data_IF_338708282963
#
_entry.id   IF_338708282963
#
_cell.length_a   1.000
_cell.length_b   1.000
_cell.length_c   1.000
_cell.angle_alpha   90.00
_cell.angle_beta   90.00
_cell.angle_gamma   90.00
#
_symmetry.space_group_name_H-M   'P 1'
#
loop_
_entity.id
_entity.type
_entity.pdbx_description
1 polymer ?
#
# COMPACT_ATOMS: atom_id res chain seq x y z
N UNK A 1 6.35 33.47 -32.89
CA UNK A 1 5.91 31.69 -32.49
C UNK A 1 7.10 31.49 -33.46
N UNK A 2 7.81 30.85 -31.89
CA UNK A 2 8.41 29.71 -31.69
C UNK A 2 7.39 28.48 -30.99
N UNK A 3 7.34 27.18 -31.20
CA UNK A 3 6.56 26.29 -30.23
C UNK A 3 6.43 25.81 -28.91
N UNK A 4 6.01 25.79 -28.05
CA UNK A 4 5.96 24.96 -27.38
C UNK A 4 5.70 23.67 -27.35
N UNK A 5 6.20 22.54 -27.75
CA UNK A 5 5.93 21.11 -27.28
C UNK A 5 7.21 20.50 -27.40
N UNK A 6 7.31 20.62 -25.57
CA UNK A 6 8.54 19.18 -25.30
C UNK A 6 8.71 19.58 -24.14
N UNK A 7 7.87 19.45 -23.29
CA UNK A 7 8.39 19.69 -21.22
C UNK A 7 7.28 18.49 -20.73
N UNK A 8 7.11 17.27 -21.15
CA UNK A 8 7.14 16.51 -20.20
C UNK A 8 8.17 15.62 -20.07
N UNK A 9 9.51 16.07 -19.71
CA UNK A 9 10.58 16.19 -18.88
C UNK A 9 9.85 15.25 -17.67
N UNK A 10 9.57 14.20 -17.43
CA UNK A 10 9.01 13.11 -16.30
C UNK A 10 8.87 14.24 -15.07
N UNK A 11 7.73 14.51 -14.58
CA UNK A 11 7.42 14.99 -13.53
C UNK A 11 7.90 13.83 -12.49
N UNK A 12 7.77 12.66 -12.64
CA UNK A 12 8.72 11.25 -11.57
C UNK A 12 10.35 11.93 -11.53
N UNK A 13 10.80 12.41 -12.71
CA UNK A 13 12.50 12.55 -12.21
C UNK A 13 12.46 13.96 -11.50
N UNK A 14 11.89 14.95 -11.70
CA UNK A 14 11.79 16.46 -10.71
C UNK A 14 11.56 16.25 -9.43
N UNK A 15 10.32 15.49 -8.90
CA UNK A 15 10.47 14.70 -7.76
C UNK A 15 11.16 14.34 -6.88
N UNK A 16 12.16 13.51 -7.50
CA UNK A 16 13.72 12.91 -7.25
C UNK A 16 14.06 13.44 -6.16
N UNK A 17 14.06 15.00 -6.68
CA UNK A 17 15.28 16.21 -6.12
C UNK A 17 14.49 16.53 -4.76
N UNK A 18 13.21 15.84 -4.06
CA UNK A 18 13.03 16.09 -2.80
C UNK A 18 12.29 14.89 -2.19
N UNK A 19 12.83 13.59 -2.02
CA UNK A 19 12.70 12.70 -1.32
C UNK A 19 13.71 11.83 -0.63
N UNK A 20 14.26 12.18 1.10
CA UNK A 20 14.10 11.20 1.93
C UNK A 20 14.29 9.96 1.64
N UNK A 21 15.11 9.30 2.44
CA UNK A 21 14.99 7.71 2.39
C UNK A 21 14.49 6.99 3.17
N UNK A 22 13.73 5.80 3.12
CA UNK A 22 12.56 4.95 3.64
C UNK A 22 13.09 3.59 4.21
N UNK A 23 12.58 2.93 5.42
CA UNK A 23 13.16 1.86 5.71
C UNK A 23 11.26 1.03 6.15
N UNK A 24 11.30 -0.15 5.03
CA UNK A 24 10.55 -0.79 4.99
C UNK A 24 9.94 -1.98 5.31
N UNK A 25 9.04 -2.89 5.97
CA UNK A 25 8.73 -3.86 5.66
C UNK A 25 7.75 -4.40 4.56
N UNK A 26 7.58 -4.97 4.11
CA UNK A 26 6.63 -4.91 2.78
C UNK A 26 6.03 -6.79 2.86
N UNK A 27 4.70 -6.75 2.07
CA UNK A 27 3.74 -7.96 1.40
C UNK A 27 3.29 -7.45 0.07
N UNK A 28 3.74 -8.28 -1.11
CA UNK A 28 3.40 -8.44 -2.18
C UNK A 28 2.03 -9.44 -2.23
N UNK A 29 0.99 -8.93 -2.60
CA UNK A 29 -0.16 -9.41 -3.03
C UNK A 29 -0.11 -10.27 -4.87
N UNK A 30 -0.07 -11.70 -4.04
CA UNK A 30 0.32 -12.83 -5.23
C UNK A 30 -1.03 -13.01 -6.50
N UNK A 31 -2.45 -12.82 -6.03
CA UNK A 31 -3.60 -13.01 -6.44
C UNK A 31 -4.61 -11.87 -7.00
N UNK A 32 -4.90 -12.33 -8.06
CA UNK A 32 -5.13 -10.99 -9.26
C UNK A 32 -6.18 -9.55 -8.86
N UNK A 33 -5.51 -8.61 -8.72
CA UNK A 33 -5.62 -6.98 -8.98
C UNK A 33 -5.93 -6.63 -10.03
N UNK A 34 -5.61 -7.36 -11.49
CA UNK A 34 -5.28 -6.54 -12.36
C UNK A 34 -7.24 -5.72 -12.99
N UNK A 35 -8.28 -6.45 -12.32
CA UNK A 35 -9.47 -5.94 -12.71
C UNK A 35 -9.63 -4.27 -12.12
N UNK A 36 -8.81 -4.25 -11.40
CA UNK A 36 -9.34 -2.75 -10.70
C UNK A 36 -8.25 -1.37 -11.26
N UNK A 37 -7.06 -1.87 -11.44
CA UNK A 37 -6.22 -1.45 -12.16
C UNK A 37 -6.39 -0.63 -13.12
N UNK A 38 -7.21 -1.16 -14.26
CA UNK A 38 -7.98 -1.05 -15.88
C UNK A 38 -9.49 -0.47 -15.75
N UNK A 39 -9.56 -0.10 -14.55
CA UNK A 39 -10.92 1.15 -14.18
C UNK A 39 -10.49 1.75 -13.85
N UNK A 40 -9.49 2.39 -13.64
CA UNK A 40 -8.68 3.84 -13.05
C UNK A 40 -7.94 4.73 -14.13
N UNK A 41 -7.18 4.27 -15.28
CA UNK A 41 -6.59 4.52 -16.43
C UNK A 41 -7.20 5.10 -17.29
N UNK A 42 -8.84 4.97 -17.27
CA UNK A 42 -9.76 5.87 -18.32
C UNK A 42 -9.65 7.28 -18.03
N UNK A 43 -9.39 7.78 -16.74
CA UNK A 43 -9.60 8.67 -15.86
C UNK A 43 -8.63 10.22 -16.65
N UNK A 44 -8.44 9.80 -18.09
CA UNK A 44 -7.99 10.46 -18.92
C UNK A 44 -8.04 12.08 -18.59
N UNK A 45 -8.96 12.25 -17.99
CA UNK A 45 -8.80 13.96 -17.69
C UNK A 45 -8.78 14.38 -16.02
N UNK A 46 -8.01 13.30 -15.66
CA UNK A 46 -7.42 13.97 -13.76
C UNK A 46 -6.09 13.28 -14.22
N UNK A 47 -5.50 14.10 -13.82
CA UNK A 47 -3.97 14.65 -13.08
C UNK A 47 -3.71 13.08 -12.32
N UNK A 48 -4.18 11.86 -12.61
CA UNK A 48 -3.85 10.97 -11.88
C UNK A 48 -2.57 10.24 -12.20
N UNK A 49 -1.22 9.67 -11.34
CA UNK A 49 -0.34 8.72 -11.63
C UNK A 49 -1.00 7.59 -11.29
N UNK A 50 -1.03 6.22 -11.48
CA UNK A 50 -1.40 4.96 -10.97
C UNK A 50 -0.01 4.05 -10.94
N UNK A 51 -0.39 3.64 -9.43
CA UNK A 51 1.24 2.58 -9.40
C UNK A 51 1.37 1.51 -10.37
N UNK A 52 2.57 1.12 -10.90
CA UNK A 52 2.54 0.11 -11.69
C UNK A 52 2.72 -1.33 -11.06
N UNK A 53 2.17 -2.26 -11.83
CA UNK A 53 2.16 -3.36 -10.79
C UNK A 53 2.93 -4.23 -9.85
N UNK A 54 4.18 -4.05 -10.44
CA UNK A 54 5.56 -4.41 -10.35
C UNK A 54 5.65 -3.76 -8.64
N UNK A 55 4.97 -2.59 -8.31
CA UNK A 55 5.36 -1.95 -7.62
C UNK A 55 4.13 -1.65 -6.10
N UNK A 56 3.41 -2.56 -6.44
CA UNK A 56 1.94 -2.63 -5.51
C UNK A 56 2.38 -3.51 -4.04
N UNK A 57 2.25 -2.91 -3.37
CA UNK A 57 3.25 -3.60 -2.26
C UNK A 57 2.15 -2.45 -0.49
N UNK A 58 1.98 -4.10 0.08
CA UNK A 58 1.42 -2.95 1.27
C UNK A 58 2.79 -2.83 2.34
N UNK A 59 3.01 -1.88 3.12
CA UNK A 59 3.87 -1.15 4.19
C UNK A 59 3.08 -1.59 5.39
N UNK A 60 4.05 -3.03 5.86
CA UNK A 60 3.61 -3.47 7.30
C UNK A 60 4.64 -3.05 8.09
N UNK A 61 5.56 -2.45 8.32
CA UNK A 61 6.28 -1.26 8.85
C UNK A 61 6.82 -0.57 8.05
N UNK A 62 6.89 0.61 8.87
CA UNK A 62 8.32 1.73 8.23
C UNK A 62 9.15 2.25 9.55
N UNK A 63 10.19 2.02 9.44
CA UNK A 63 10.95 2.20 10.53
C UNK A 63 11.60 3.28 10.78
N UNK A 64 12.28 3.71 9.68
CA UNK A 64 12.33 5.24 9.11
C UNK A 64 12.18 5.48 8.33
N UNK A 65 12.34 7.09 8.06
CA UNK A 65 12.08 8.33 7.13
C UNK A 65 12.82 9.42 7.26
N UNK A 66 12.99 10.47 6.07
CA UNK A 66 13.65 11.42 6.23
C UNK A 66 15.10 11.22 6.73
N UNK A 67 16.00 10.25 6.35
CA UNK A 67 17.23 10.26 6.69
C UNK A 67 18.22 10.06 5.12
N UNK A 68 19.74 10.41 5.75
CA UNK A 68 20.57 10.20 5.14
C UNK A 68 20.99 8.79 4.58
N UNK A 69 21.67 8.62 3.79
CA UNK A 69 22.21 7.28 3.17
C UNK A 69 22.83 6.32 4.43
N UNK A 70 23.74 7.25 4.91
CA UNK A 70 24.74 7.02 5.53
C UNK A 70 23.91 6.61 7.24
N UNK A 71 22.98 7.40 7.57
CA UNK A 71 21.97 7.10 8.55
C UNK A 71 21.45 5.60 8.34
N UNK A 72 20.93 5.18 7.27
CA UNK A 72 20.08 4.21 6.84
C UNK A 72 21.17 3.37 6.77
N UNK A 73 22.20 2.84 6.24
CA UNK A 73 22.94 1.77 6.43
C UNK A 73 23.27 1.72 7.55
N UNK A 74 23.75 2.73 8.67
CA UNK A 74 23.59 2.46 10.16
C UNK A 74 22.65 1.76 10.58
N UNK A 75 21.44 2.07 10.22
CA UNK A 75 20.17 1.80 10.89
C UNK A 75 20.23 0.06 10.89
N UNK A 76 20.56 -0.41 9.40
CA UNK A 76 20.66 -1.78 8.55
C UNK A 76 22.13 -2.50 9.50
N UNK A 77 23.59 -2.14 8.90
CA UNK A 77 23.97 -2.28 9.87
C UNK A 77 23.65 -2.92 11.68
N UNK A 78 23.02 -2.53 12.01
CA UNK A 78 22.99 -2.53 13.61
C UNK A 78 21.79 -3.19 14.05
N UNK A 79 20.32 -3.26 12.68
CA UNK A 79 19.52 -4.38 12.99
C UNK A 79 20.16 -5.64 12.26
N UNK A 80 21.14 -6.02 11.45
CA UNK A 80 21.61 -7.16 11.33
C UNK A 80 22.91 -7.69 12.54
N UNK A 81 23.17 -6.78 12.69
CA UNK A 81 24.00 -6.97 14.15
C UNK A 81 23.32 -7.53 15.69
N UNK A 82 21.84 -7.12 15.27
CA UNK A 82 20.90 -7.24 16.66
C UNK A 82 20.56 -8.99 16.15
N UNK A 83 20.69 -9.47 15.28
CA UNK A 83 20.53 -10.71 14.89
C UNK A 83 18.63 -11.06 14.63
N UNK A 84 18.19 -9.56 14.40
CA UNK A 84 16.83 -9.49 14.65
C UNK A 84 15.91 -9.94 12.95
N UNK A 85 16.60 -9.96 12.01
CA UNK A 85 16.28 -9.84 10.77
C UNK A 85 15.33 -10.86 10.09
N UNK A 86 16.09 -12.22 10.56
CA UNK A 86 15.19 -13.63 10.19
C UNK A 86 13.80 -13.40 10.88
N UNK A 87 13.74 -12.85 12.51
CA UNK A 87 12.71 -12.98 13.04
C UNK A 87 11.81 -11.96 12.54
N UNK A 88 12.53 -11.21 12.16
CA UNK A 88 10.79 -9.87 11.20
C UNK A 88 10.70 -10.73 10.03
N UNK A 89 11.55 -10.74 9.23
CA UNK A 89 11.13 -11.00 7.80
C UNK A 89 10.30 -12.58 7.62
N UNK A 90 10.49 -13.68 8.77
CA UNK A 90 10.01 -15.08 8.70
C UNK A 90 9.04 -15.18 9.58
N UNK A 91 8.22 -13.68 10.02
CA UNK A 91 7.46 -13.64 10.93
C UNK A 91 6.17 -14.48 11.01
N UNK A 92 5.91 -14.00 9.58
CA UNK A 92 4.19 -14.43 8.94
C UNK A 92 4.58 -15.52 8.91
N UNK A 93 5.28 -16.24 8.48
CA UNK A 93 5.34 -17.78 8.37
C UNK A 93 4.66 -18.83 9.45
N UNK A 94 4.80 -17.98 10.92
CA UNK A 94 4.50 -18.66 11.86
C UNK A 94 3.07 -17.77 12.81
N UNK A 95 3.07 -16.78 12.51
CA UNK A 95 2.05 -15.58 12.86
C UNK A 95 1.35 -15.15 11.48
N UNK A 96 0.36 -16.09 11.33
CA UNK A 96 -0.47 -15.60 10.42
C UNK A 96 -1.68 -14.62 10.90
N UNK A 97 -1.75 -13.76 9.79
CA UNK A 97 -3.20 -13.09 9.85
C UNK A 97 -4.14 -12.61 8.29
N UNK A 98 -4.87 -12.98 8.71
CA UNK A 98 -5.98 -12.78 6.99
C UNK A 98 -6.49 -11.60 7.25
N UNK A 99 -6.89 -11.35 6.24
CA UNK A 99 -7.13 -9.69 5.45
C UNK A 99 -8.48 -10.11 4.78
N UNK A 100 -9.39 -8.97 4.78
CA UNK A 100 -10.74 -9.41 4.08
C UNK A 100 -11.54 -7.87 3.58
N UNK A 101 -12.58 -8.49 3.10
CA UNK A 101 -13.75 -7.32 3.06
C UNK A 101 -12.71 -5.92 2.04
N UNK A 102 -12.12 -6.21 0.76
CA UNK A 102 -11.42 -4.64 0.09
C UNK A 102 -12.18 -4.01 -0.14
N UNK A 103 -11.75 -2.63 0.08
CA UNK A 103 -12.50 -1.60 -0.43
C UNK A 103 -11.63 -0.38 -1.60
N UNK A 104 -12.21 0.37 -2.20
CA UNK A 104 -11.47 1.18 -2.75
C UNK A 104 -11.48 2.46 -1.96
N UNK A 105 -10.51 3.64 -1.49
CA UNK A 105 -10.37 4.13 -0.24
C UNK A 105 -9.99 5.71 -0.79
N UNK A 106 -10.07 6.88 -0.51
CA UNK A 106 -9.06 8.18 -1.10
C UNK A 106 -9.13 8.83 -0.36
N UNK A 107 -7.50 10.04 -0.53
CA UNK A 107 -7.73 11.65 0.28
C UNK A 107 -7.57 11.89 -0.44
N UNK A 108 -7.13 13.44 -0.26
CA UNK A 108 -6.56 14.69 -1.39
C UNK A 108 -5.37 14.46 -1.45
N UNK A 109 -4.88 12.98 -1.77
CA UNK A 109 -3.07 12.88 -1.86
C UNK A 109 -3.17 11.28 -2.73
N UNK A 110 -4.42 10.30 -2.47
CA UNK A 110 -3.92 9.03 -3.11
C UNK A 110 -4.62 8.38 -3.00
N UNK A 111 -5.67 7.48 -3.74
CA UNK A 111 -6.56 6.11 -3.99
C UNK A 111 -5.14 5.14 -3.63
N UNK A 112 -6.37 4.11 -2.57
CA UNK A 112 -5.71 2.87 -2.24
C UNK A 112 -6.92 2.04 -1.65
N UNK A 113 -6.80 0.30 -2.12
CA UNK A 113 -7.32 -0.63 -1.55
C UNK A 113 -6.94 -0.69 -0.47
N UNK A 114 -7.75 -0.40 0.66
CA UNK A 114 -7.82 -0.82 1.71
C UNK A 114 -8.26 -2.05 2.35
N UNK A 115 -8.15 -2.73 3.09
CA UNK A 115 -8.42 -4.08 3.93
C UNK A 115 -8.70 -4.09 5.41
N UNK A 116 -9.68 -4.40 5.94
CA UNK A 116 -10.00 -4.60 7.26
C UNK A 116 -9.47 -6.43 8.35
N UNK A 117 -8.83 -6.42 8.85
CA UNK A 117 -8.95 -8.12 9.61
C UNK A 117 -9.93 -8.75 9.82
N UNK A 118 -9.95 -9.92 9.35
CA UNK A 118 -10.86 -11.00 9.24
C UNK A 118 -11.48 -11.02 10.96
N UNK A 119 -12.40 -11.31 11.17
CA UNK A 119 -12.86 -11.19 12.87
C UNK A 119 -14.37 -12.40 13.05
N UNK A 120 -13.89 -13.37 12.30
CA UNK A 120 -14.71 -14.33 12.31
C UNK A 120 -15.82 -14.94 10.92
N UNK A 121 -15.22 -14.46 10.14
CA UNK A 121 -15.39 -15.22 8.26
C UNK A 121 -15.23 -15.97 7.92
N UNK A 122 -15.90 -17.09 7.84
CA UNK A 122 -15.35 -18.16 6.84
C UNK A 122 -14.04 -18.53 6.47
N UNK A 123 -13.15 -19.11 6.24
CA UNK A 123 -11.97 -19.41 6.05
C UNK A 123 -11.99 -19.86 4.31
N UNK A 124 -11.36 -19.00 3.27
CA UNK A 124 -11.73 -19.54 2.08
C UNK A 124 -11.19 -20.73 2.01
N UNK A 125 -11.64 -21.66 0.73
CA UNK A 125 -11.46 -22.88 0.51
C UNK A 125 -9.79 -22.70 0.11
N UNK A 126 -9.28 -23.95 0.47
CA UNK A 126 -7.88 -24.13 0.14
C UNK A 126 -7.16 -23.37 1.49
N UNK A 127 -7.53 -22.31 1.78
CA UNK A 127 -6.85 -21.86 3.30
C UNK A 127 -7.00 -22.18 4.88
N UNK A 128 -7.84 -23.03 4.56
CA UNK A 128 -8.47 -23.93 6.21
C UNK A 128 -7.24 -24.04 6.85
N UNK A 129 -6.42 -25.05 6.14
CA UNK A 129 -4.76 -25.40 6.75
C UNK A 129 -3.76 -24.22 7.57
N UNK A 130 -3.77 -23.16 7.26
CA UNK A 130 -2.94 -21.92 7.55
C UNK A 130 -4.00 -21.23 8.12
N UNK A 131 -5.24 -21.43 8.78
CA UNK A 131 -6.06 -20.12 9.44
C UNK A 131 -6.38 -20.83 10.63
N UNK A 132 -5.45 -21.73 11.16
CA UNK A 132 -5.58 -22.59 12.61
C UNK A 132 -5.92 -22.43 14.03
N UNK A 133 -5.51 -20.76 14.49
CA UNK A 133 -5.44 -20.23 15.49
C UNK A 133 -6.52 -19.32 15.51
N UNK A 134 -7.50 -19.34 14.16
CA UNK A 134 -8.73 -18.63 13.98
C UNK A 134 -8.47 -16.75 13.84
N UNK A 135 -8.88 -15.80 13.98
CA UNK A 135 -9.25 -14.37 13.73
C UNK A 135 -8.85 -14.21 14.98
N UNK A 136 -8.07 -14.61 15.88
CA UNK A 136 -7.83 -14.08 17.28
C UNK A 136 -6.34 -13.06 16.94
N UNK A 137 -5.52 -13.62 16.21
CA UNK A 137 -4.27 -12.94 15.75
C UNK A 137 -4.88 -12.01 14.54
N UNK A 138 -4.58 -10.86 14.94
CA UNK A 138 -4.99 -9.58 14.12
C UNK A 138 -3.75 -9.43 12.79
N UNK A 139 -4.07 -8.39 12.10
CA UNK A 139 -3.08 -7.52 11.82
C UNK A 139 -2.62 -6.13 12.64
N UNK A 140 -3.12 -5.99 13.37
CA UNK A 140 -3.08 -5.09 14.22
C UNK A 140 -1.99 -5.95 15.24
N UNK A 141 -1.92 -6.90 15.69
CA UNK A 141 -1.10 -7.98 16.46
C UNK A 141 0.60 -8.26 16.01
N UNK A 142 0.29 -8.05 14.37
CA UNK A 142 1.37 -8.30 13.76
C UNK A 142 2.12 -7.10 13.77
N UNK A 143 1.46 -6.04 13.54
CA UNK A 143 2.33 -4.74 13.38
C UNK A 143 2.72 -4.25 14.89
N UNK A 144 2.48 -4.40 16.01
CA UNK A 144 2.44 -4.61 16.92
C UNK A 144 3.61 -5.10 17.56
N UNK A 145 4.05 -6.50 17.31
CA UNK A 145 4.70 -7.49 17.80
C UNK A 145 5.88 -6.87 16.77
N UNK A 146 5.81 -6.65 15.65
CA UNK A 146 6.83 -6.38 14.57
C UNK A 146 7.71 -4.87 15.48
N UNK A 147 6.82 -4.00 15.85
CA UNK A 147 7.43 -2.66 16.15
C UNK A 147 7.92 -3.01 17.79
N UNK A 148 7.25 -4.24 18.97
CA UNK A 148 8.34 -4.57 19.83
C UNK A 148 9.27 -5.04 19.90
N UNK A 149 9.51 -6.37 18.58
CA UNK A 149 10.95 -6.54 18.14
C UNK A 149 12.20 -6.09 17.30
N UNK A 150 11.06 -4.57 16.93
CA UNK A 150 12.09 -4.18 16.50
C UNK A 150 12.92 -2.48 17.42
N UNK A 151 11.88 -2.41 18.19
CA UNK A 151 12.39 -1.25 19.57
C UNK A 151 13.24 -2.19 20.29
N UNK A 152 13.13 -3.77 20.69
CA UNK A 152 13.93 -4.38 21.50
C UNK A 152 14.93 -4.35 21.31
N UNK A 153 15.70 -3.77 20.04
CA UNK A 153 17.27 -3.86 19.37
C UNK A 153 17.47 -2.30 20.07
N UNK A 154 17.14 -1.82 20.32
CA UNK A 154 17.23 -0.45 21.30
C UNK A 154 17.12 0.99 19.40
N UNK A 155 16.93 0.26 18.70
CA UNK A 155 16.38 0.94 17.74
C UNK A 155 15.37 2.39 17.86
N UNK A 156 15.73 3.78 17.45
CA UNK A 156 15.39 4.72 17.72
C UNK A 156 13.62 4.81 16.22
N UNK A 157 12.85 4.12 16.12
CA UNK A 157 11.91 4.38 15.27
C UNK A 157 11.23 5.56 14.77
N UNK A 158 11.02 6.20 13.73
CA UNK A 158 10.48 7.50 13.41
C UNK A 158 9.72 7.19 12.34
N UNK A 159 8.77 6.71 12.30
CA UNK A 159 7.51 6.30 11.40
C UNK A 159 6.96 7.41 11.02
N UNK A 160 6.65 7.50 9.73
CA UNK A 160 5.51 8.62 9.63
C UNK A 160 4.28 8.64 9.82
N UNK A 161 4.10 7.07 9.27
CA UNK A 161 2.64 6.51 10.18
C UNK A 161 3.04 5.52 11.37
N UNK A 162 2.21 5.98 12.16
CA UNK A 162 1.67 5.69 13.55
C UNK A 162 0.90 5.04 13.56
N UNK A 163 -0.48 4.96 12.89
CA UNK A 163 -1.64 4.10 12.52
C UNK A 163 -2.08 3.92 11.09
N UNK A 164 -1.26 2.97 10.69
CA UNK A 164 -1.38 2.79 9.35
C UNK A 164 -2.27 1.43 9.22
N UNK A 165 -3.58 1.76 8.37
CA UNK A 165 -4.24 0.66 7.41
C UNK A 165 -3.90 -0.31 6.91
N UNK A 166 -4.41 -1.72 6.62
CA UNK A 166 -3.35 -2.59 5.84
C UNK A 166 -4.33 -2.31 4.56
N UNK A 167 -3.29 -1.33 3.90
CA UNK A 167 -4.31 -1.02 2.52
C UNK A 167 -2.46 -0.72 1.67
N UNK A 168 -3.36 -0.92 -0.16
CA UNK A 168 -2.02 -0.99 -0.81
C UNK A 168 -2.53 0.74 -1.65
N UNK A 169 -1.78 1.45 -1.69
CA UNK A 169 -1.70 2.60 -2.44
C UNK A 169 -1.42 2.55 -4.14
N UNK A 170 -3.30 2.54 -4.97
CA UNK A 170 -2.66 1.80 -5.70
C UNK A 170 -2.64 3.41 -7.06
N UNK A 171 -3.21 4.26 -6.38
CA UNK A 171 -2.86 5.89 -7.28
C UNK A 171 -2.61 7.17 -6.51
N UNK A 172 -2.18 8.20 -7.48
CA UNK A 172 -1.85 8.97 -6.76
C UNK A 172 -2.49 10.35 -7.44
N UNK A 173 -2.72 11.44 -6.56
CA UNK A 173 -2.81 12.71 -7.37
C UNK A 173 -1.59 13.61 -7.73
N UNK A 174 -1.72 13.78 -8.81
CA UNK A 174 0.12 14.58 -9.46
C UNK A 174 -0.39 16.21 -9.09
N UNK A 175 -1.44 16.80 -9.69
CA UNK A 175 -1.48 18.14 -9.56
C UNK A 175 -3.51 18.28 -9.30
N UNK A 176 -3.20 19.23 -9.23
CA UNK A 176 -4.91 19.72 -9.31
C UNK A 176 -5.62 19.99 -9.97
N UNK A 177 -5.06 20.50 -11.35
CA UNK A 177 -5.39 20.95 -12.67
C UNK A 177 -7.02 20.14 -13.16
N UNK A 178 -6.74 18.75 -12.77
CA UNK A 178 -7.87 18.32 -13.50
C UNK A 178 -9.29 17.88 -12.92
N UNK A 179 -9.46 19.19 -11.82
CA UNK A 179 -10.55 19.18 -10.60
C UNK A 179 -10.76 20.66 -10.85
N UNK A 180 -9.97 21.40 -11.31
CA UNK A 180 -10.45 22.87 -11.51
C UNK A 180 -11.12 23.36 -12.58
N UNK A 181 -12.33 24.25 -12.52
CA UNK A 181 -12.95 25.09 -13.63
C UNK A 181 -12.13 25.74 -14.67
N UNK A 182 -12.04 24.76 -15.68
CA UNK A 182 -11.56 25.78 -17.19
C UNK A 182 -11.57 26.62 -17.70
N UNK A 183 -10.66 27.78 -17.45
CA UNK A 183 -10.67 29.12 -18.11
C UNK A 183 -10.87 29.85 -16.78
N UNK A 184 -10.37 29.60 -15.60
CA UNK A 184 -10.39 30.46 -14.61
C UNK A 184 -9.14 32.14 -15.12
N UNK A 185 -9.35 32.83 -15.37
CA UNK A 185 -8.00 33.62 -16.10
C UNK A 185 -6.52 33.33 -14.75
N UNK A 186 -5.79 34.04 -15.05
CA UNK A 186 -4.47 33.65 -14.38
C UNK A 186 -4.35 34.70 -13.09
N UNK A 187 -5.09 35.37 -12.83
CA UNK A 187 -5.60 36.40 -11.61
C UNK A 187 -6.92 35.97 -11.07
N UNK A 188 -7.63 34.96 -11.21
CA UNK A 188 -8.61 34.45 -11.12
C UNK A 188 -8.61 33.39 -9.67
N UNK A 189 -9.75 33.56 -8.49
CA UNK A 189 -9.41 32.73 -7.62
C UNK A 189 -9.25 31.26 -7.96
N UNK A 190 -8.74 30.34 -7.64
CA UNK A 190 -8.83 28.98 -7.90
C UNK A 190 -10.44 28.19 -7.59
N UNK A 191 -11.05 27.91 -8.50
CA UNK A 191 -12.49 27.20 -8.65
C UNK A 191 -12.72 25.44 -8.74
N UNK A 192 -12.53 25.10 -7.75
CA UNK A 192 -13.23 23.57 -7.83
C UNK A 192 -13.98 23.11 -8.62
N UNK A 193 -14.37 22.00 -9.74
CA UNK A 193 -15.05 21.82 -10.54
C UNK A 193 -16.05 20.80 -10.11
N UNK A 194 -16.71 21.39 -9.09
CA UNK A 194 -17.70 19.99 -8.12
C UNK A 194 -18.10 18.95 -9.15
N UNK A 195 -18.47 18.98 -10.45
CA UNK A 195 -19.23 18.05 -10.93
C UNK A 195 -17.83 17.06 -11.39
N UNK A 196 -16.49 16.89 -11.78
CA UNK A 196 -15.54 16.49 -11.51
C UNK A 196 -15.18 15.42 -10.59
N UNK A 197 -15.26 16.17 -9.23
CA UNK A 197 -15.43 15.72 -8.16
C UNK A 197 -16.30 14.68 -7.73
N UNK A 198 -17.75 14.89 -8.01
CA UNK A 198 -18.63 14.48 -7.92
C UNK A 198 -18.45 12.92 -8.96
N UNK A 199 -18.37 12.82 -10.24
CA UNK A 199 -18.02 11.90 -10.92
C UNK A 199 -16.97 11.25 -10.88
N UNK A 200 -16.10 11.64 -9.77
CA UNK A 200 -14.85 10.68 -9.48
C UNK A 200 -15.33 9.87 -8.01
N UNK A 201 -16.21 10.63 -7.24
CA UNK A 201 -16.55 9.83 -6.08
C UNK A 201 -17.49 8.70 -7.05
N UNK A 202 -18.61 8.56 -7.12
CA UNK A 202 -19.74 7.88 -8.41
C UNK A 202 -19.04 6.44 -8.61
N UNK A 203 -17.73 7.20 -9.44
CA UNK A 203 -17.05 6.27 -10.03
C UNK A 203 -16.49 4.86 -9.09
N UNK A 204 -16.20 5.42 -7.87
CA UNK A 204 -15.40 5.28 -6.90
C UNK A 204 -16.30 3.86 -5.95
N UNK A 205 -17.50 4.35 -6.12
CA UNK A 205 -18.60 3.72 -5.24
C UNK A 205 -18.93 2.58 -6.42
N UNK A 206 -19.15 2.64 -7.66
CA UNK A 206 -19.08 1.88 -8.55
C UNK A 206 -18.40 0.91 -8.21
N UNK A 207 -16.69 1.04 -7.87
CA UNK A 207 -15.98 0.06 -8.20
C UNK A 207 -16.12 -0.92 -6.63
N UNK A 208 -16.75 0.06 -5.62
CA UNK A 208 -16.64 -0.64 -4.12
C UNK A 208 -17.63 -1.48 -4.30
N UNK A 209 -18.80 -1.28 -4.73
CA UNK A 209 -19.79 -2.33 -5.08
C UNK A 209 -19.44 -3.42 -5.88
N UNK A 210 -18.62 -3.07 -6.63
CA UNK A 210 -18.46 -4.67 -7.31
C UNK A 210 -17.05 -5.34 -6.67
N UNK A 211 -16.75 -4.74 -5.79
CA UNK A 211 -15.80 -5.26 -4.65
C UNK A 211 -16.23 -6.08 -3.71
N UNK A 212 -17.14 -5.40 -3.12
CA UNK A 212 -18.06 -6.17 -2.44
C UNK A 212 -19.02 -7.10 -2.91
N UNK A 213 -19.49 -6.81 -4.13
CA UNK A 213 -19.79 -8.52 -4.81
C UNK A 213 -19.28 -9.46 -4.70
N UNK A 214 -17.80 -9.13 -5.30
CA UNK A 214 -16.97 -9.85 -6.07
C UNK A 214 -16.34 -10.92 -4.68
N UNK A 215 -15.87 -9.83 -3.50
CA UNK A 215 -15.02 -10.51 -2.77
C UNK A 215 -14.98 -10.47 -1.01
N UNK A 216 -16.40 -10.35 -0.46
CA UNK A 216 -17.00 -9.75 0.37
C UNK A 216 -17.67 -11.25 0.71
N UNK A 217 -18.12 -11.74 2.04
CA UNK A 217 -18.66 -12.93 1.94
C UNK A 217 -19.70 -12.35 1.81
N UNK A 218 -20.83 -13.47 1.33
CA UNK A 218 -21.95 -13.74 0.58
C UNK A 218 -23.27 -13.81 2.20
N UNK A 219 -24.34 -14.14 1.46
CA UNK A 219 -25.19 -13.72 3.10
C UNK A 219 -25.38 -15.28 3.99
N UNK A 220 -24.76 -16.32 3.32
CA UNK A 220 -24.97 -17.41 3.30
C UNK A 220 -23.15 -17.60 4.21
N UNK A 221 -22.67 -16.05 4.47
CA UNK A 221 -21.30 -16.61 5.22
C UNK A 221 -20.04 -17.30 4.25
N UNK A 222 -19.94 -17.35 3.04
CA UNK A 222 -19.10 -18.37 2.56
C UNK A 222 -18.58 -17.38 2.09
N UNK A 223 -17.51 -17.51 2.45
CA UNK A 223 -16.14 -16.72 1.91
C UNK A 223 -15.71 -17.45 0.03
N UNK A 224 -15.61 -16.22 -0.80
CA UNK A 224 -14.99 -16.60 -1.93
C UNK A 224 -13.52 -17.08 -1.95
N UNK A 225 -12.84 -18.04 -2.59
CA UNK A 225 -11.88 -17.99 -2.83
C UNK A 225 -10.91 -17.32 -3.48
N UNK A 226 -11.26 -16.11 -3.47
CA UNK A 226 -10.83 -14.62 -4.09
C UNK A 226 -11.02 -13.39 -2.90
N UNK A 227 -11.71 -13.48 -1.65
CA UNK A 227 -12.18 -12.49 -0.81
C UNK A 227 -11.30 -12.88 0.48
N UNK A 228 -10.03 -13.23 0.48
CA UNK A 228 -9.09 -13.19 1.41
C UNK A 228 -7.79 -13.06 0.86
N UNK A 229 -6.97 -12.46 2.24
CA UNK A 229 -5.83 -12.74 1.71
C UNK A 229 -4.96 -13.03 2.86
N UNK A 230 -3.52 -14.16 3.00
CA UNK A 230 -3.22 -14.41 3.85
C UNK A 230 -1.84 -13.62 3.77
N UNK A 231 -1.55 -12.50 4.77
CA UNK A 231 -0.44 -11.87 5.18
C UNK A 231 1.10 -12.87 5.14
N UNK A 232 1.88 -12.95 4.30
CA UNK A 232 2.96 -13.45 3.69
C UNK A 232 2.38 -14.82 3.00
N UNK A 233 1.54 -15.34 2.56
CA UNK A 233 0.97 -16.13 1.92
C UNK A 233 2.18 -15.97 0.11
N UNK A 234 2.62 -17.35 -0.44
CA UNK A 234 3.96 -17.19 -1.71
C UNK A 234 5.11 -16.43 -1.17
N UNK A 235 4.79 -15.36 -0.87
CA UNK A 235 6.49 -14.57 0.06
C UNK A 235 6.09 -13.79 0.95
N UNK A 236 7.14 -13.83 2.22
CA UNK A 236 7.34 -13.61 3.23
C UNK A 236 7.27 -11.85 3.25
N UNK A 237 7.43 -11.62 4.49
CA UNK A 237 7.96 -10.36 4.60
C UNK A 237 9.49 -9.41 3.71
N UNK A 238 9.50 -8.52 2.93
CA UNK A 238 10.81 -8.07 2.61
C UNK A 238 10.62 -6.82 3.41
N UNK A 239 12.35 -6.78 3.91
CA UNK A 239 13.12 -5.46 4.15
C UNK A 239 13.69 -4.81 3.32
N UNK A 240 13.11 -3.71 3.07
CA UNK A 240 13.47 -2.49 2.01
C UNK A 240 14.16 -1.68 2.20
N UNK A 241 15.52 -1.06 1.68
CA UNK A 241 15.49 0.27 2.18
C UNK A 241 15.88 0.97 0.91
N UNK A 242 15.92 2.51 0.89
CA UNK A 242 16.55 3.52 -0.04
C UNK A 242 15.04 4.02 -0.23
N UNK A 243 15.28 4.78 -1.60
CA UNK A 243 13.84 5.20 -2.08
C UNK A 243 12.40 4.17 -1.84
N UNK A 244 12.12 3.82 -1.15
CA UNK A 244 11.42 2.73 -0.88
C UNK A 244 9.52 3.41 -0.97
N UNK A 245 9.37 4.38 -1.73
CA UNK A 245 8.19 5.03 -1.59
C UNK A 245 7.35 3.98 -2.89
N UNK A 246 6.09 4.10 -2.63
CA UNK A 246 5.38 3.56 -4.12
C UNK A 246 6.51 2.24 -4.42
N UNK A 247 6.83 1.69 -4.01
CA UNK A 247 7.61 0.19 -4.90
C UNK A 247 8.67 -0.09 -4.74
N UNK A 248 9.41 1.38 -5.32
CA UNK A 248 10.76 1.29 -5.15
C UNK A 248 11.55 0.92 -4.48
N UNK A 249 12.98 1.51 -4.06
CA UNK A 249 13.74 1.24 -3.02
C UNK A 249 14.96 -0.49 -3.81
N UNK A 250 15.43 -0.91 -2.50
CA UNK A 250 16.10 -1.94 -2.60
C UNK A 250 15.66 -3.13 -1.78
N UNK A 251 15.29 -4.00 -2.13
CA UNK A 251 14.78 -5.31 -1.57
C UNK A 251 16.50 -5.77 -0.73
N UNK A 252 16.30 -5.53 0.67
CA UNK A 252 17.72 -6.34 1.26
C UNK A 252 17.64 -7.88 1.39
N UNK A 253 16.49 -8.20 1.84
CA UNK A 253 15.57 -9.88 2.46
C UNK A 253 14.61 -10.01 2.10
N UNK A 254 14.08 -11.39 1.70
CA UNK A 254 12.67 -11.60 1.35
C UNK A 254 13.12 -12.97 2.30
N UNK A 255 12.08 -12.88 3.69
CA UNK A 255 11.96 -13.90 4.41
C UNK A 255 10.84 -14.98 3.83
N UNK A 256 10.47 -16.09 4.83
CA UNK A 256 9.84 -17.52 4.40
C UNK A 256 8.34 -16.70 3.91
N UNK A 257 7.65 -17.06 2.89
CA UNK A 257 6.20 -17.54 2.77
C UNK A 257 6.03 -19.10 2.79
N UNK A 258 4.81 -18.88 2.69
CA UNK A 258 4.14 -20.32 2.65
C UNK A 258 2.67 -20.54 1.98
N UNK A 259 2.75 -21.74 0.81
CA UNK A 259 2.22 -22.11 -0.04
C UNK A 259 1.00 -21.14 0.08
#
# INVERSE_FOLDING_TARGET
MPDRHHKSENWWLRSRRMFKMLHQVRFHMTHDLPSSHANITDTKCLAIWVTPPDFLHMTVMEMASCRTEADIEAFLTHLQESGTVPDLVDYTFHHRTRLVKPILSYDATAMALSFVPAAGEETAVGNQTYCNEGDRYTYHHLRRDLFDRLTATGLLMKPRYIVPSAHITIARFTTHDGFMVEGSGPDAVPVVDQERVAALVERIEKINEKLRQKYWPQENGAMTAKGEWIVGQGKGLELCKGRSFYGGGENVITGKGFP
#
